data_IF_043846912724
#
_entry.id   IF_043846912724
#
_cell.length_a   1.000
_cell.length_b   1.000
_cell.length_c   1.000
_cell.angle_alpha   90.00
_cell.angle_beta   90.00
_cell.angle_gamma   90.00
#
_symmetry.space_group_name_H-M   'P 1'
#
loop_
_entity.id
_entity.type
_entity.pdbx_description
1 polymer ?
#
# COMPACT_ATOMS: atom_id res chain seq x y z
N UNK A 1 19.55 4.78 -23.61
CA UNK A 1 18.79 3.52 -23.16
C UNK A 1 19.46 3.19 -21.99
N UNK A 2 19.35 2.41 -20.53
CA UNK A 2 19.48 2.15 -19.42
C UNK A 2 20.53 0.74 -19.99
N UNK A 3 21.68 0.80 -19.53
CA UNK A 3 22.72 -0.22 -19.93
C UNK A 3 22.45 -1.47 -19.11
N UNK A 4 21.46 -1.41 -17.85
CA UNK A 4 21.35 -2.49 -17.21
C UNK A 4 20.21 -3.23 -16.56
N UNK A 5 19.91 -4.12 -16.22
CA UNK A 5 18.64 -3.85 -15.55
C UNK A 5 18.43 -2.96 -14.36
N UNK A 6 19.48 -2.95 -13.30
CA UNK A 6 19.54 -2.11 -12.21
C UNK A 6 19.41 -0.89 -12.78
N UNK A 7 19.85 -0.47 -13.28
CA UNK A 7 19.51 1.35 -14.32
C UNK A 7 18.47 1.30 -14.91
N UNK A 8 17.55 0.88 -15.57
CA UNK A 8 16.05 0.49 -15.93
C UNK A 8 15.59 0.61 -14.58
N UNK A 9 15.81 0.21 -13.43
CA UNK A 9 14.97 -0.03 -12.22
C UNK A 9 15.11 1.25 -11.39
N UNK A 10 16.20 1.99 -11.48
CA UNK A 10 16.46 3.15 -10.96
C UNK A 10 15.80 4.23 -11.91
N UNK A 11 15.87 4.62 -13.02
CA UNK A 11 14.62 5.25 -13.32
C UNK A 11 13.31 5.23 -13.41
N UNK A 12 12.86 4.05 -12.87
CA UNK A 12 11.64 3.59 -12.50
C UNK A 12 11.41 4.25 -11.67
N UNK A 13 12.31 3.83 -10.11
CA UNK A 13 12.13 4.48 -8.92
C UNK A 13 12.17 6.34 -9.12
N UNK A 14 12.79 6.79 -9.76
CA UNK A 14 12.84 8.04 -10.00
C UNK A 14 12.03 9.19 -10.76
N UNK A 15 11.29 7.86 -11.41
CA UNK A 15 10.05 8.72 -12.30
C UNK A 15 8.52 8.54 -11.38
N UNK A 16 8.65 8.38 -10.32
CA UNK A 16 7.58 7.92 -9.47
C UNK A 16 7.54 9.04 -8.32
N UNK A 17 8.61 9.40 -8.06
CA UNK A 17 8.83 10.56 -6.61
C UNK A 17 7.47 11.32 -6.43
N UNK A 18 7.40 12.07 -7.06
CA UNK A 18 6.39 12.98 -7.86
C UNK A 18 4.92 12.92 -7.17
N UNK A 19 5.05 11.28 -7.10
CA UNK A 19 3.13 10.66 -6.40
C UNK A 19 3.53 10.89 -5.13
N UNK A 20 4.65 10.96 -4.02
CA UNK A 20 4.68 10.79 -2.83
C UNK A 20 4.04 11.58 -2.25
N UNK A 21 3.46 11.29 -1.44
CA UNK A 21 2.28 12.17 -0.64
C UNK A 21 3.32 13.25 0.91
N UNK A 22 4.09 13.96 0.95
CA UNK A 22 5.15 14.26 1.74
C UNK A 22 4.45 15.84 2.17
N UNK A 23 3.40 16.29 3.12
CA UNK A 23 3.22 17.79 3.04
C UNK A 23 3.81 18.19 4.21
N UNK A 24 4.57 17.32 4.95
CA UNK A 24 5.39 18.01 6.44
C UNK A 24 6.69 17.92 6.65
N UNK A 25 7.48 17.29 5.72
CA UNK A 25 8.88 16.68 5.43
C UNK A 25 9.31 17.74 3.99
N UNK A 26 8.20 17.48 2.97
CA UNK A 26 8.69 17.70 1.65
C UNK A 26 10.03 16.34 1.30
N UNK A 27 10.67 15.54 1.45
CA UNK A 27 11.22 14.27 1.88
C UNK A 27 10.60 13.46 1.25
N UNK A 28 10.80 13.57 -0.60
CA UNK A 28 10.10 12.63 -1.70
C UNK A 28 11.06 11.36 -1.26
N UNK A 29 10.54 9.97 -1.33
CA UNK A 29 11.24 9.19 -1.73
C UNK A 29 10.34 7.51 -1.84
N UNK A 30 10.69 6.93 -2.98
CA UNK A 30 9.59 5.88 -3.70
C UNK A 30 10.66 4.87 -3.84
N UNK A 31 10.20 3.76 -4.66
CA UNK A 31 10.66 2.84 -5.15
C UNK A 31 10.22 1.93 -6.09
N UNK A 32 11.39 0.99 -6.70
CA UNK A 32 10.76 0.24 -7.83
C UNK A 32 11.09 -1.19 -7.52
N UNK A 33 9.86 -1.88 -7.04
CA UNK A 33 10.26 -3.59 -6.73
C UNK A 33 10.22 -4.62 -8.12
N UNK A 34 10.89 -4.77 -7.87
CA UNK A 34 11.29 -6.23 -9.04
C UNK A 34 10.64 -7.68 -8.99
N UNK A 35 9.84 -8.14 -9.47
CA UNK A 35 9.69 -9.58 -9.18
C UNK A 35 10.46 -10.60 -10.44
N UNK A 36 10.19 -11.89 -9.95
CA UNK A 36 10.71 -12.69 -10.92
C UNK A 36 10.72 -12.68 -12.42
N UNK A 37 9.38 -12.39 -12.93
CA UNK A 37 8.85 -12.35 -13.82
C UNK A 37 9.14 -10.94 -15.20
N UNK A 38 10.05 -10.58 -14.24
CA UNK A 38 10.27 -8.88 -14.61
C UNK A 38 8.95 -7.80 -13.97
N UNK A 39 8.17 -8.56 -13.92
CA UNK A 39 7.17 -7.28 -13.30
C UNK A 39 7.45 -6.43 -12.43
N UNK A 40 7.07 -4.79 -12.14
CA UNK A 40 7.94 -4.03 -11.15
C UNK A 40 6.35 -3.22 -10.46
N UNK A 41 6.50 -3.49 -9.34
CA UNK A 41 6.17 -2.72 -8.48
C UNK A 41 5.95 -1.45 -8.09
N UNK A 42 5.15 -0.18 -7.92
CA UNK A 42 6.56 1.18 -7.45
C UNK A 42 5.57 1.15 -6.00
N UNK A 43 6.28 1.87 -4.96
CA UNK A 43 6.05 2.50 -3.99
C UNK A 43 6.41 3.77 -3.46
N UNK A 44 5.81 4.57 -3.14
CA UNK A 44 6.15 5.86 -2.67
C UNK A 44 5.65 6.27 -1.07
N UNK A 45 6.62 7.05 -0.63
CA UNK A 45 6.55 7.70 0.31
C UNK A 45 4.86 8.17 1.19
N UNK A 46 3.87 7.96 2.42
CA UNK A 46 2.98 8.43 2.20
C UNK A 46 3.16 8.87 3.83
N UNK A 47 2.79 10.45 3.69
CA UNK A 47 3.30 11.05 5.37
C UNK A 47 1.58 10.90 5.79
N UNK A 48 1.41 11.03 7.69
CA UNK A 48 0.25 11.75 7.98
C UNK A 48 0.87 12.81 9.09
N UNK A 49 -0.24 12.96 9.70
CA UNK A 49 0.17 14.13 10.42
C UNK A 49 0.57 13.60 11.84
N UNK A 50 0.19 12.48 11.68
CA UNK A 50 0.51 11.63 13.12
C UNK A 50 1.65 10.97 12.20
N UNK A 51 2.41 11.18 12.98
CA UNK A 51 4.07 11.06 12.59
C UNK A 51 4.28 9.43 12.43
N UNK A 52 3.76 8.71 13.49
CA UNK A 52 4.12 7.16 13.51
C UNK A 52 3.37 6.42 12.03
N UNK A 53 2.50 7.36 12.13
CA UNK A 53 1.24 6.23 10.57
C UNK A 53 1.79 6.76 9.58
N UNK A 54 3.39 7.21 9.08
CA UNK A 54 4.10 7.35 8.35
C UNK A 54 3.91 6.11 7.10
N UNK A 55 4.27 5.91 5.68
CA UNK A 55 3.78 4.65 5.36
C UNK A 55 5.34 4.43 4.38
N UNK A 56 6.77 4.32 4.88
CA UNK A 56 7.72 4.23 3.67
C UNK A 56 7.12 3.63 2.49
N UNK A 57 8.39 4.05 1.13
CA UNK A 57 8.20 3.77 -0.10
C UNK A 57 7.76 2.20 -0.03
N UNK A 58 8.84 1.22 0.53
CA UNK A 58 9.02 0.07 0.76
C UNK A 58 8.07 -0.62 0.89
N UNK A 59 7.67 -0.28 2.33
CA UNK A 59 6.54 -1.07 2.94
C UNK A 59 5.25 -0.93 1.99
N UNK A 60 4.84 0.41 1.62
CA UNK A 60 3.90 0.09 0.17
C UNK A 60 4.08 -0.55 -0.84
N UNK A 61 5.29 -0.47 -1.28
CA UNK A 61 5.45 -1.51 -3.04
C UNK A 61 5.23 -2.97 -1.95
N UNK A 62 5.99 -3.24 -0.71
CA UNK A 62 5.78 -5.00 -0.31
C UNK A 62 4.44 -5.49 0.12
N UNK A 63 3.64 -4.17 0.24
CA UNK A 63 2.12 -4.67 1.18
C UNK A 63 1.01 -4.83 -0.51
N UNK A 64 1.51 -4.16 -1.28
CA UNK A 64 0.71 -4.22 -2.82
C UNK A 64 0.83 -5.21 -3.20
N UNK A 65 2.37 -5.74 -3.24
CA UNK A 65 2.86 -6.77 -3.93
C UNK A 65 2.18 -7.99 -3.43
N UNK A 66 2.05 -7.93 -1.78
CA UNK A 66 1.23 -9.30 -1.49
C UNK A 66 -0.25 -9.24 -1.67
N UNK A 67 -0.58 -8.04 -1.55
CA UNK A 67 -2.26 -7.78 -1.62
C UNK A 67 -2.42 -8.32 -2.80
N UNK A 68 -1.78 -8.54 -3.79
CA UNK A 68 -1.48 -9.15 -5.53
C UNK A 68 -1.50 -10.14 -5.49
N UNK A 69 -1.31 -11.25 -4.27
CA UNK A 69 -1.13 -12.64 -4.46
C UNK A 69 0.45 -12.99 -4.64
N UNK A 70 1.47 -12.16 -4.69
CA UNK A 70 2.70 -12.42 -5.52
C UNK A 70 3.62 -11.74 -4.08
N UNK A 71 5.18 -12.92 -3.91
CA UNK A 71 5.72 -12.66 -2.84
C UNK A 71 7.14 -12.68 -3.38
N UNK A 72 7.51 -13.21 -4.75
CA UNK A 72 8.55 -13.29 -5.79
C UNK A 72 9.16 -12.07 -6.03
N UNK A 73 9.56 -11.46 -5.18
CA UNK A 73 10.28 -9.98 -5.16
C UNK A 73 12.08 -10.52 -4.84
N UNK A 74 12.78 -10.00 -5.92
CA UNK A 74 14.02 -10.47 -6.44
C UNK A 74 15.14 -9.43 -6.36
N UNK A 75 14.14 -7.76 -6.91
CA UNK A 75 15.36 -6.49 -6.05
C UNK A 75 14.58 -5.85 -5.96
N UNK A 76 15.27 -4.75 -5.11
CA UNK A 76 14.28 -3.41 -4.97
C UNK A 76 15.63 -2.09 -5.02
N UNK A 77 14.67 -1.17 -5.67
CA UNK A 77 15.79 0.50 -5.60
C UNK A 77 15.04 0.99 -5.61
N UNK A 78 15.59 1.75 -4.27
CA UNK A 78 15.08 3.39 -3.85
C UNK A 78 15.51 4.59 -4.52
N UNK A 79 15.14 5.72 -4.52
CA UNK A 79 15.35 6.92 -5.05
C UNK A 79 16.04 7.18 -4.17
N UNK A 80 16.42 7.20 -2.70
CA UNK A 80 17.33 7.75 -2.17
C UNK A 80 18.01 5.95 -1.38
N UNK A 81 19.27 6.43 -0.21
CA UNK A 81 19.55 5.19 0.48
C UNK A 81 18.86 4.71 1.36
N UNK A 82 19.08 3.14 1.21
CA UNK A 82 18.13 2.57 2.57
C UNK A 82 18.51 2.71 3.58
N UNK A 83 17.95 2.75 4.85
CA UNK A 83 18.48 2.36 6.08
C UNK A 83 19.34 1.08 6.70
N UNK A 84 19.65 1.36 7.45
CA UNK A 84 19.85 -0.48 7.93
C UNK A 84 18.92 -1.37 8.68
N UNK A 85 17.83 -1.24 8.65
CA UNK A 85 17.25 -2.26 8.84
C UNK A 85 16.33 -2.46 7.38
N UNK A 86 16.53 -1.68 6.55
CA UNK A 86 15.79 -2.46 5.13
C UNK A 86 15.65 -3.64 4.55
N UNK A 87 17.05 -4.52 4.68
CA UNK A 87 16.99 -5.83 4.29
C UNK A 87 16.27 -6.77 5.50
N UNK A 88 16.29 -6.20 7.16
CA UNK A 88 15.59 -7.11 7.59
C UNK A 88 13.92 -6.99 7.93
N UNK A 89 13.78 -5.80 7.30
CA UNK A 89 12.37 -5.38 7.16
C UNK A 89 12.03 -6.81 5.88
N UNK A 90 12.89 -6.78 4.96
CA UNK A 90 12.26 -7.63 3.93
C UNK A 90 12.34 -9.00 3.43
N UNK A 91 13.59 -9.38 5.06
CA UNK A 91 13.09 -10.85 5.25
C UNK A 91 12.19 -11.48 6.19
N UNK A 92 12.24 -10.43 6.88
CA UNK A 92 10.79 -10.16 7.68
C UNK A 92 9.46 -10.52 6.97
N UNK A 93 8.76 -9.98 5.87
CA UNK A 93 8.41 -10.29 5.01
C UNK A 93 7.99 -10.72 4.05
N UNK A 94 9.49 -11.64 3.77
CA UNK A 94 8.98 -12.94 2.81
C UNK A 94 9.89 -13.81 3.01
N UNK A 95 10.23 -14.11 3.93
CA UNK A 95 10.99 -15.66 4.67
C UNK A 95 11.98 -15.34 3.78
N UNK A 96 13.30 -14.16 3.24
CA UNK A 96 14.26 -14.48 2.23
C UNK A 96 15.15 -13.65 3.00
N UNK A 97 16.78 -13.97 2.63
CA UNK A 97 17.62 -13.43 2.68
C UNK A 97 17.98 -12.00 1.64
N UNK A 98 18.21 -10.60 2.29
CA UNK A 98 18.19 -9.68 1.56
C UNK A 98 19.58 -9.05 1.74
N UNK A 99 20.05 -8.53 0.35
CA UNK A 99 22.10 -8.05 0.24
C UNK A 99 22.06 -7.17 0.02
N UNK A 100 22.18 -5.89 0.96
CA UNK A 100 22.27 -4.36 -0.06
C UNK A 100 23.67 -4.39 -0.64
N UNK A 101 23.46 -4.67 -2.10
CA UNK A 101 24.50 -4.67 -3.10
C UNK A 101 24.79 -3.08 -3.37
N UNK A 102 24.37 -2.48 -2.89
CA UNK A 102 24.15 -0.80 -3.15
C UNK A 102 23.59 0.02 -2.05
N UNK A 103 23.74 1.30 -1.45
CA UNK A 103 23.30 2.32 -1.01
C UNK A 103 21.75 2.07 -1.15
N UNK A 104 21.42 2.47 -2.81
CA UNK A 104 20.06 2.08 -3.37
C UNK A 104 19.18 1.02 -3.46
N UNK A 105 20.17 -0.17 -3.45
CA UNK A 105 19.79 -1.65 -4.21
C UNK A 105 19.73 -2.65 -2.96
N UNK A 106 18.74 -3.14 -3.18
CA UNK A 106 18.59 -4.49 -2.54
C UNK A 106 18.62 -5.68 -3.19
N UNK A 107 18.94 -7.06 -3.03
CA UNK A 107 18.66 -8.15 -3.80
C UNK A 107 18.32 -9.06 -3.04
N UNK A 108 17.69 -10.43 -3.25
CA UNK A 108 17.36 -11.33 -2.76
C UNK A 108 18.02 -12.25 -3.26
N UNK A 109 18.95 -13.27 -2.29
CA UNK A 109 19.71 -14.15 -2.08
C UNK A 109 20.90 -14.20 -2.83
N UNK A 110 21.38 -15.04 -3.39
CA UNK A 110 22.46 -15.05 -4.53
C UNK A 110 22.14 -14.74 -5.92
N UNK A 111 21.27 -13.93 -6.09
CA UNK A 111 20.61 -13.85 -7.30
C UNK A 111 21.63 -13.70 -8.59
N UNK A 112 21.81 -14.80 -9.40
CA UNK A 112 22.99 -14.62 -10.82
C UNK A 112 22.81 -13.69 -11.63
N UNK A 113 21.56 -13.08 -12.17
CA UNK A 113 20.94 -12.13 -12.94
C UNK A 113 19.57 -11.85 -12.76
N UNK A 114 19.71 -10.70 -12.63
CA UNK A 114 18.24 -9.89 -12.83
C UNK A 114 17.38 -10.01 -13.88
N UNK A 115 15.88 -10.02 -13.76
CA UNK A 115 15.31 -10.25 -15.14
C UNK A 115 15.35 -8.05 -15.66
N UNK A 116 15.09 -8.30 -16.97
CA UNK A 116 14.94 -6.71 -17.21
C UNK A 116 13.56 -6.61 -16.65
N UNK A 117 13.17 -4.83 -16.08
CA UNK A 117 11.80 -4.79 -15.49
C UNK A 117 10.85 -4.37 -16.76
N UNK A 118 9.67 -4.95 -16.95
CA UNK A 118 8.87 -5.28 -18.18
C UNK A 118 7.84 -4.26 -17.77
N UNK A 119 7.01 -4.65 -17.22
CA UNK A 119 5.60 -4.05 -16.83
C UNK A 119 5.26 -3.60 -15.63
N UNK A 120 4.58 -2.19 -14.96
CA UNK A 120 4.17 -2.39 -13.92
C UNK A 120 2.86 -3.37 -13.59
N UNK A 121 2.93 -3.58 -12.53
CA UNK A 121 2.28 -4.84 -11.82
C UNK A 121 0.69 -3.81 -11.72
N UNK A 122 -0.45 -4.10 -12.18
CA UNK A 122 -2.07 -4.18 -12.66
C UNK A 122 -2.77 -4.04 -11.03
N UNK A 123 -2.99 -3.50 -10.16
CA UNK A 123 -3.60 -3.85 -9.05
C UNK A 123 -4.85 -3.78 -9.30
N UNK A 124 -5.37 -2.54 -9.75
CA UNK A 124 -6.63 -2.00 -9.97
C UNK A 124 -7.28 -2.37 -11.21
N UNK A 125 -9.03 -2.28 -11.68
CA UNK A 125 -9.06 -2.28 -12.43
C UNK A 125 -10.29 -1.26 -12.81
N UNK A 126 -10.67 -0.66 -13.97
CA UNK A 126 -11.54 0.24 -13.76
C UNK A 126 -12.70 0.04 -14.57
N UNK A 127 -13.41 0.28 -13.93
CA UNK A 127 -15.38 -0.27 -14.13
C UNK A 127 -16.36 0.16 -12.94
N UNK A 128 -17.29 0.85 -13.55
CA UNK A 128 -18.53 1.39 -12.80
C UNK A 128 -19.15 0.37 -12.56
N UNK A 129 -19.10 0.61 -10.88
CA UNK A 129 -19.50 -0.35 -9.84
C UNK A 129 -20.97 0.15 -9.07
N UNK A 130 -21.66 -0.76 -8.67
CA UNK A 130 -22.73 -0.72 -7.50
C UNK A 130 -22.23 -0.84 -6.39
N UNK A 131 -22.82 -0.20 -5.06
CA UNK A 131 -22.29 -0.31 -3.65
C UNK A 131 -22.04 -2.24 -3.60
N UNK A 132 -22.68 -2.94 -3.87
CA UNK A 132 -22.65 -4.43 -3.41
C UNK A 132 -21.48 -5.07 -4.39
N UNK A 133 -21.42 -4.92 -5.64
CA UNK A 133 -20.40 -5.10 -6.36
C UNK A 133 -18.79 -4.79 -5.31
N UNK A 134 -19.12 -3.70 -5.00
CA UNK A 134 -17.73 -2.74 -4.59
C UNK A 134 -17.82 -3.78 -2.88
N UNK A 135 -18.63 -4.12 -2.52
CA UNK A 135 -18.22 -4.81 -1.02
C UNK A 135 -17.95 -5.65 -1.47
N UNK A 136 -18.69 -6.83 -2.35
CA UNK A 136 -17.79 -8.17 -3.43
C UNK A 136 -16.65 -8.41 -3.43
N UNK A 137 -16.06 -6.78 -3.79
CA UNK A 137 -14.98 -6.86 -4.05
C UNK A 137 -14.14 -6.83 -3.29
N UNK A 138 -14.66 -6.18 -2.18
CA UNK A 138 -13.46 -5.80 -0.66
C UNK A 138 -13.12 -7.22 -0.43
N UNK A 139 -14.56 -8.37 -0.33
CA UNK A 139 -14.68 -9.32 0.41
C UNK A 139 -13.65 -10.36 -0.15
N UNK A 140 -13.55 -10.22 -2.23
CA UNK A 140 -12.54 -11.11 -2.45
C UNK A 140 -11.06 -10.11 -2.18
N UNK A 141 -10.49 -9.37 -2.26
CA UNK A 141 -9.52 -8.45 -1.61
C UNK A 141 -8.84 -9.03 0.04
N UNK A 142 -10.42 -9.40 0.84
CA UNK A 142 -10.03 -9.75 2.23
C UNK A 142 -9.58 -11.52 2.28
N UNK A 143 -9.64 -12.46 0.74
CA UNK A 143 -9.40 -13.79 0.81
C UNK A 143 -7.60 -13.77 0.55
N UNK A 144 -7.10 -12.50 -0.37
CA UNK A 144 -5.71 -12.44 -0.47
C UNK A 144 -4.80 -11.84 0.77
N UNK A 145 -5.22 -11.41 2.24
CA UNK A 145 -5.10 -11.22 3.33
C UNK A 145 -3.73 -11.96 3.70
N UNK A 146 -2.44 -11.03 4.38
CA UNK A 146 -1.33 -11.67 4.89
C UNK A 146 -1.01 -11.54 6.23
N UNK A 147 -1.70 -12.73 6.68
CA UNK A 147 -2.24 -12.58 8.08
C UNK A 147 -1.73 -14.08 9.14
N UNK A 148 -0.88 -14.27 9.22
CA UNK A 148 0.06 -15.32 9.84
C UNK A 148 -0.45 -15.51 11.47
N UNK A 149 -0.45 -14.16 11.60
CA UNK A 149 -0.57 -14.02 13.74
C UNK A 149 -1.87 -13.78 13.96
N UNK A 150 -2.77 -12.78 13.20
CA UNK A 150 -4.00 -12.85 14.05
C UNK A 150 -5.15 -13.44 13.26
N UNK A 151 -4.90 -14.22 11.74
CA UNK A 151 -5.66 -15.36 11.04
C UNK A 151 -6.97 -14.05 11.40
N UNK A 152 -7.07 -12.72 11.62
CA UNK A 152 -8.05 -12.24 10.56
C UNK A 152 -7.75 -10.80 10.20
N UNK A 153 -8.89 -11.79 8.52
CA UNK A 153 -8.87 -11.09 7.43
C UNK A 153 -9.69 -9.37 7.72
N UNK A 154 -9.41 -8.69 6.70
CA UNK A 154 -9.75 -7.56 6.34
C UNK A 154 -9.84 -6.99 4.90
N UNK A 155 -10.46 -7.01 4.00
CA UNK A 155 -10.44 -6.16 2.80
C UNK A 155 -10.71 -4.64 2.52
N UNK A 156 -10.60 -4.09 1.63
CA UNK A 156 -10.67 -2.48 1.57
C UNK A 156 -10.46 -2.10 0.17
N UNK A 157 -11.61 -1.98 -0.98
CA UNK A 157 -11.94 -1.21 -1.96
C UNK A 157 -11.68 0.34 -2.14
N UNK A 158 -10.70 0.88 -2.77
CA UNK A 158 -10.72 2.59 -2.75
C UNK A 158 -11.36 2.39 -4.49
N UNK A 159 -12.37 3.21 -4.53
CA UNK A 159 -12.53 3.27 -5.67
C UNK A 159 -12.49 5.18 -6.25
N UNK A 160 -11.39 5.29 -7.24
CA UNK A 160 -11.38 6.57 -7.51
C UNK A 160 -12.19 7.50 -8.31
N UNK A 161 -11.93 8.82 -8.23
CA UNK A 161 -12.98 9.62 -8.87
C UNK A 161 -12.64 9.37 -10.89
N UNK A 162 -11.90 8.74 -11.69
CA UNK A 162 -11.92 7.98 -12.57
C UNK A 162 -12.31 6.85 -12.56
N UNK A 163 -12.86 6.10 -11.82
CA UNK A 163 -13.31 4.83 -11.37
C UNK A 163 -12.74 3.81 -11.49
N UNK A 164 -11.23 3.72 -11.36
CA UNK A 164 -10.50 2.65 -10.74
C UNK A 164 -10.69 1.80 -9.49
N UNK A 165 -10.44 0.72 -9.01
CA UNK A 165 -11.00 0.05 -8.08
C UNK A 165 -9.61 -0.57 -7.25
N UNK A 166 -9.16 -0.30 -6.63
CA UNK A 166 -7.83 -0.41 -6.23
C UNK A 166 -8.12 -1.35 -4.70
N UNK A 167 -7.51 -2.83 -4.96
CA UNK A 167 -8.29 -3.44 -3.59
C UNK A 167 -7.16 -3.13 -2.77
N UNK A 168 -6.98 -3.55 -1.50
CA UNK A 168 -6.14 -3.82 -0.50
C UNK A 168 -6.99 -4.50 0.54
N UNK A 169 -5.94 -5.44 0.95
CA UNK A 169 -6.05 -6.46 2.47
C UNK A 169 -4.79 -6.00 3.90
N UNK A 170 -5.04 -6.78 4.78
CA UNK A 170 -4.37 -6.35 5.82
C UNK A 170 -2.95 -7.42 5.29
N UNK A 171 -1.69 -6.89 5.42
CA UNK A 171 -0.40 -7.78 5.28
C UNK A 171 0.06 -7.48 7.12
N UNK A 172 0.50 -8.59 7.58
CA UNK A 172 1.10 -8.60 8.55
C UNK A 172 2.44 -8.57 8.79
N UNK A 173 3.20 -8.31 9.45
CA UNK A 173 4.62 -8.61 9.24
C UNK A 173 5.20 -8.83 10.78
N UNK A 174 6.77 -9.82 10.80
CA UNK A 174 6.67 -10.25 12.64
C UNK A 174 6.85 -8.95 13.66
N UNK A 175 7.66 -7.71 12.82
CA UNK A 175 7.16 -6.60 13.43
C UNK A 175 6.17 -6.34 13.46
N UNK A 176 4.98 -6.04 14.38
CA UNK A 176 4.02 -5.51 14.43
C UNK A 176 3.68 -4.36 14.18
N UNK A 177 4.51 -3.44 13.93
CA UNK A 177 4.61 -1.66 13.78
C UNK A 177 4.98 -1.43 12.47
N UNK A 178 5.12 -2.96 11.28
CA UNK A 178 5.62 -2.56 9.95
C UNK A 178 4.90 -3.28 9.16
N UNK A 179 3.23 -3.55 9.71
CA UNK A 179 2.18 -4.07 9.08
C UNK A 179 1.18 -3.05 8.90
N UNK A 180 0.56 -3.43 7.78
CA UNK A 180 -0.74 -2.74 7.07
C UNK A 180 -1.98 -2.75 7.28
N UNK A 181 -3.07 -2.21 7.48
CA UNK A 181 -4.20 -2.58 7.42
C UNK A 181 -4.61 -2.61 5.84
N UNK A 182 -5.99 -3.19 5.27
CA UNK A 182 -6.66 -2.81 3.92
C UNK A 182 -6.55 -1.39 3.39
N UNK A 183 -7.33 -0.76 4.66
CA UNK A 183 -7.16 0.71 3.88
C UNK A 183 -6.05 1.49 3.78
N UNK A 184 -5.24 1.19 4.47
CA UNK A 184 -3.57 1.70 4.58
C UNK A 184 -3.28 1.17 2.95
N UNK A 185 -3.26 -0.17 2.77
CA UNK A 185 -2.86 -1.04 1.55
C UNK A 185 -3.26 -0.20 0.47
N UNK A 186 -4.84 -0.14 0.66
CA UNK A 186 -5.29 0.46 -0.98
C UNK A 186 -5.08 1.64 -1.19
N UNK A 187 -5.13 2.97 -0.14
CA UNK A 187 -4.49 4.06 -0.26
C UNK A 187 -3.07 4.27 -0.81
N UNK A 188 -2.39 3.75 -0.26
CA UNK A 188 -0.81 4.16 -0.67
C UNK A 188 -0.59 3.50 -2.02
N UNK A 189 -1.28 2.26 -2.55
CA UNK A 189 -1.09 1.68 -3.87
C UNK A 189 -1.93 2.80 -5.05
N UNK A 190 -3.33 3.15 -4.36
CA UNK A 190 -3.90 4.30 -5.06
C UNK A 190 -2.47 5.65 -5.40
N UNK A 191 -1.96 5.81 -4.47
CA UNK A 191 -1.06 6.80 -4.13
C UNK A 191 0.43 6.59 -5.43
N UNK A 192 0.78 5.58 -4.74
CA UNK A 192 2.16 5.03 -5.41
C UNK A 192 1.83 4.60 -7.41
N UNK A 193 0.39 4.51 -7.37
CA UNK A 193 0.17 3.92 -8.94
C UNK A 193 0.07 5.70 -9.47
N UNK A 194 -0.42 6.97 -8.70
CA UNK A 194 -0.76 8.21 -9.30
C UNK A 194 -2.26 8.26 -9.69
N UNK A 195 -2.96 7.40 -9.10
CA UNK A 195 -4.13 7.57 -9.58
C UNK A 195 -5.05 8.34 -8.89
N UNK A 196 -6.48 8.61 -9.09
CA UNK A 196 -7.58 10.32 -9.12
C UNK A 196 -7.68 9.78 -7.72
N UNK A 197 -7.92 10.87 -6.73
CA UNK A 197 -8.45 10.72 -5.35
C UNK A 197 -9.59 9.97 -5.56
N UNK A 198 -9.69 8.90 -4.28
CA UNK A 198 -10.88 8.68 -4.07
C UNK A 198 -12.06 9.00 -3.51
N UNK A 199 -13.37 8.47 -4.51
CA UNK A 199 -14.56 9.23 -4.79
C UNK A 199 -15.44 8.27 -3.75
N UNK A 200 -15.11 6.92 -3.54
CA UNK A 200 -15.74 5.83 -2.32
C UNK A 200 -15.02 5.05 -1.47
N UNK A 201 -15.14 3.88 -0.48
CA UNK A 201 -14.68 3.07 -0.15
C UNK A 201 -15.49 1.74 0.17
N UNK A 202 -14.71 0.98 0.59
CA UNK A 202 -15.63 0.03 0.44
C UNK A 202 -15.11 -1.03 1.26
N UNK A 203 -15.41 -1.69 2.70
CA UNK A 203 -14.74 -2.11 3.60
C UNK A 203 -15.56 -3.47 4.35
N UNK A 204 -14.65 -4.65 4.33
CA UNK A 204 -15.05 -5.54 5.11
C UNK A 204 -14.01 -6.31 5.83
N UNK A 205 -15.29 -6.90 6.87
CA UNK A 205 -14.26 -7.92 8.07
C UNK A 205 -14.82 -9.18 7.93
N UNK A 206 -14.43 -9.93 7.61
CA UNK A 206 -15.55 -11.43 7.77
C UNK A 206 -15.53 -12.28 8.95
N UNK A 207 -14.62 -11.79 9.56
CA UNK A 207 -14.53 -12.70 10.83
C UNK A 207 -15.41 -11.84 11.54
N UNK A 208 -15.19 -10.52 11.96
CA UNK A 208 -16.11 -9.67 12.99
C UNK A 208 -17.04 -8.63 12.13
N UNK A 209 -17.91 -8.64 11.57
CA UNK A 209 -19.16 -8.09 10.44
C UNK A 209 -19.59 -6.05 11.66
N UNK A 210 -19.05 -7.05 13.11
CA UNK A 210 -19.00 -5.11 14.16
C UNK A 210 -18.11 -4.28 13.99
N UNK A 211 -16.60 -4.95 12.96
CA UNK A 211 -15.45 -4.28 13.18
C UNK A 211 -15.24 -2.89 12.64
N UNK A 212 -15.02 -1.65 12.70
CA UNK A 212 -14.63 -0.77 12.51
C UNK A 212 -13.20 -0.07 11.75
N UNK A 213 -12.78 0.42 11.03
CA UNK A 213 -11.21 1.13 10.83
C UNK A 213 -10.66 0.74 12.34
N UNK A 214 -9.36 0.57 12.26
CA UNK A 214 -8.52 0.84 13.55
C UNK A 214 -8.16 2.87 13.41
N UNK A 215 -7.64 2.62 14.97
CA UNK A 215 -7.40 3.81 15.29
C UNK A 215 -6.62 4.82 13.93
N UNK A 216 -5.27 4.01 13.96
CA UNK A 216 -4.42 4.22 12.82
C UNK A 216 -5.24 4.31 11.40
N UNK A 217 -6.08 3.71 11.18
CA UNK A 217 -6.59 3.57 9.68
C UNK A 217 -7.70 5.08 9.54
N UNK A 218 -8.24 4.86 10.63
CA UNK A 218 -9.20 6.12 10.88
C UNK A 218 -8.24 7.82 10.89
N UNK A 219 -7.22 7.57 11.23
CA UNK A 219 -6.36 9.16 11.31
C UNK A 219 -5.68 8.95 9.83
N UNK A 220 -5.51 7.66 8.84
CA UNK A 220 -4.99 7.86 7.62
C UNK A 220 -6.21 8.32 6.93
N UNK A 221 -7.74 7.71 6.90
CA UNK A 221 -8.48 8.05 5.83
C UNK A 221 -8.76 9.64 5.98
N UNK A 222 -9.21 9.95 7.42
CA UNK A 222 -9.35 11.29 7.69
C UNK A 222 -8.32 12.52 6.84
N UNK A 223 -7.18 12.27 6.69
CA UNK A 223 -5.84 12.63 5.75
C UNK A 223 -6.02 12.69 4.28
N UNK A 224 -6.01 11.17 3.40
CA UNK A 224 -6.18 10.98 2.56
C UNK A 224 -7.69 10.78 2.09
N UNK A 225 -9.15 10.82 2.67
CA UNK A 225 -10.32 10.23 1.91
C UNK A 225 -11.30 11.06 3.06
N UNK A 226 -10.52 12.45 3.08
CA UNK A 226 -12.06 13.35 3.67
C UNK A 226 -13.19 13.44 3.34
N UNK A 227 -13.70 13.50 4.03
CA UNK A 227 -15.34 13.32 2.88
C UNK A 227 -16.05 12.23 2.10
N UNK A 228 -15.07 11.54 2.18
CA UNK A 228 -15.09 9.85 1.01
C UNK A 228 -16.23 9.32 2.12
N UNK A 229 -17.33 9.33 1.49
CA UNK A 229 -18.16 7.97 1.74
C UNK A 229 -17.40 6.28 2.13
N UNK A 230 -17.66 6.12 3.18
CA UNK A 230 -16.96 4.49 3.76
C UNK A 230 -18.57 4.06 3.77
N UNK A 231 -18.32 2.55 2.85
CA UNK A 231 -19.62 1.46 2.89
C UNK A 231 -18.54 -0.43 3.74
N UNK A 232 -19.17 -0.04 5.04
CA UNK A 232 -19.39 -1.17 5.63
C UNK A 232 -19.76 -2.21 5.42
N UNK A 233 -19.65 -3.36 5.25
CA UNK A 233 -20.06 -4.68 5.45
C UNK A 233 -20.61 -5.23 6.65
N UNK A 234 -21.88 -5.24 6.60
CA UNK A 234 -22.37 -5.95 8.30
C UNK A 234 -22.41 -7.15 8.17
N UNK A 235 -22.10 -8.52 7.12
CA UNK A 235 -22.52 -9.75 7.12
C UNK A 235 -23.74 -9.16 6.28
N UNK A 236 -24.60 -10.17 6.84
CA UNK A 236 -26.09 -10.66 7.28
C UNK A 236 -26.95 -9.76 6.90
N UNK A 237 -26.56 -8.33 7.83
CA UNK A 237 -27.04 -6.93 7.99
C UNK A 237 -27.13 -6.12 7.09
N UNK A 238 -28.15 -4.73 6.51
CA UNK A 238 -27.65 -3.94 5.89
C UNK A 238 -26.32 -3.57 5.65
N UNK A 239 -25.71 -3.19 4.50
CA UNK A 239 -24.14 -2.04 4.79
C UNK A 239 -24.51 -1.31 5.49
N UNK A 240 -23.00 -0.40 6.71
CA UNK A 240 -23.55 0.69 6.83
C UNK A 240 -22.49 1.68 6.30
N UNK A 241 -23.09 3.01 5.87
CA UNK A 241 -22.38 4.21 5.29
C UNK A 241 -21.92 5.36 6.35
N UNK A 242 -20.66 5.61 6.37
CA UNK A 242 -20.00 6.68 7.19
C UNK A 242 -19.32 7.21 6.67
N UNK A 243 -18.45 8.50 7.15
CA UNK A 243 -17.33 8.88 7.04
C UNK A 243 -15.93 9.02 7.36
N UNK A 244 -14.54 9.22 7.19
CA UNK A 244 -13.33 8.68 7.68
C UNK A 244 -14.15 9.93 9.20
N UNK A 245 -14.50 11.41 8.96
CA UNK A 245 -14.75 12.20 10.02
C UNK A 245 -15.60 11.86 10.92
N UNK A 246 -16.95 11.03 10.55
CA UNK A 246 -17.93 10.59 11.24
C UNK A 246 -17.11 9.38 12.50
N UNK A 247 -16.03 8.37 11.54
CA UNK A 247 -15.33 7.31 12.48
C UNK A 247 -14.00 8.30 12.99
N UNK A 248 -13.65 9.27 13.65
CA UNK A 248 -12.84 9.88 14.21
C UNK A 248 -12.83 11.71 14.63
N UNK A 249 -13.90 11.44 15.52
CA UNK A 249 -14.50 13.13 15.55
C UNK A 249 -13.29 13.93 16.69
N UNK A 250 -13.06 14.99 16.39
CA UNK A 250 -11.85 15.25 16.60
C UNK A 250 -10.12 15.15 16.38
N UNK A 251 -10.36 14.48 14.79
CA UNK A 251 -9.03 14.06 14.84
C UNK A 251 -8.16 14.85 14.37
N UNK A 252 -6.96 14.70 14.33
CA UNK A 252 -5.53 15.58 14.27
C UNK A 252 -5.27 15.94 12.77
N UNK A 253 -5.77 17.18 12.83
CA UNK A 253 -5.55 17.55 11.20
C UNK A 253 -4.28 17.90 10.19
N UNK A 254 -3.49 18.40 11.25
CA UNK A 254 -1.65 18.66 10.99
C UNK A 254 -1.67 19.95 10.16
N UNK A 255 -2.36 20.84 10.18
CA UNK A 255 -2.27 22.37 9.36
C UNK A 255 -1.24 23.05 9.62
N UNK A 256 -0.97 23.18 11.16
CA UNK A 256 0.64 23.80 11.74
C UNK A 256 1.20 22.72 11.48
N UNK A 257 1.76 21.45 11.05
CA UNK A 257 2.67 20.86 10.37
C UNK A 257 3.39 21.10 9.03
N UNK A 258 2.37 21.75 8.00
CA UNK A 258 2.61 21.58 6.84
C UNK A 258 3.96 22.44 6.75
N UNK A 259 4.68 21.72 5.62
CA UNK A 259 5.86 22.82 5.29
C UNK A 259 6.05 24.05 4.35
#
# INVERSE_FOLDING_TARGET
>A
MPDTPIDALRALAHSIEDRAYVPYSGRKESVAALLSDGTWVPGVRVENASFPLLIPALLSATCTMRCAGRADLVAVVQSQPFDAAAPAFLTGALDTDWTLAAPDLLVAGSAEALPAPAQMLTPAARLAITEPEGLARAADAATRAHIPESNFPVGCVVETSDGDLVPGCNVEHPDWTRGLCAERVALATARSYGLAPPRRLFLTCPKDPGATPCGACRQVLVELAAGVPLVIDRGDGPPETTTPEALLPGAFIGDGLRA
#
